data_IF_850392896814
#
_entry.id   IF_850392896814
#
_cell.length_a   1.000
_cell.length_b   1.000
_cell.length_c   1.000
_cell.angle_alpha   90.00
_cell.angle_beta   90.00
_cell.angle_gamma   90.00
#
_symmetry.space_group_name_H-M   'P 1'
#
loop_
_entity.id
_entity.type
_entity.pdbx_description
1 polymer ?
#
# COMPACT_ATOMS: atom_id res chain seq x y z
N UNK A 1 4.00 -38.85 17.59
CA UNK A 1 4.73 -37.92 17.99
C UNK A 1 4.49 -36.71 16.73
N UNK A 2 4.78 -35.54 17.05
CA UNK A 2 3.92 -34.67 16.33
C UNK A 2 5.24 -34.66 15.03
N UNK A 3 4.83 -34.95 13.84
CA UNK A 3 5.54 -34.77 12.77
C UNK A 3 5.29 -33.43 12.51
N UNK A 4 6.15 -32.65 12.47
CA UNK A 4 6.67 -31.26 11.53
C UNK A 4 6.02 -31.41 10.68
N UNK A 5 4.93 -31.05 9.98
CA UNK A 5 4.41 -30.81 9.02
C UNK A 5 5.23 -29.93 7.94
N UNK A 6 6.71 -30.51 6.96
CA UNK A 6 7.71 -29.44 6.58
C UNK A 6 6.08 -28.81 5.11
N UNK A 7 6.43 -27.47 5.41
CA UNK A 7 5.71 -26.54 4.07
C UNK A 7 6.72 -27.15 2.89
N UNK A 8 5.75 -27.76 1.98
CA UNK A 8 6.62 -27.65 0.60
C UNK A 8 7.06 -26.11 -0.41
N UNK A 9 7.91 -26.48 -0.95
CA UNK A 9 7.66 -24.99 -1.78
C UNK A 9 6.57 -24.12 -2.13
N UNK A 10 6.16 -24.72 -2.75
CA UNK A 10 4.13 -24.41 -3.00
C UNK A 10 3.52 -23.97 -1.64
N UNK A 11 3.98 -24.11 -0.67
CA UNK A 11 3.12 -23.91 0.35
C UNK A 11 3.57 -23.17 1.10
N UNK A 12 4.93 -22.27 0.86
CA UNK A 12 5.82 -21.63 1.33
C UNK A 12 5.47 -20.32 0.78
N UNK A 13 5.76 -20.43 -0.63
CA UNK A 13 5.39 -19.55 -1.45
C UNK A 13 3.48 -18.81 -1.75
N UNK A 14 2.94 -19.84 -1.24
CA UNK A 14 1.41 -19.38 -0.98
C UNK A 14 1.01 -18.57 0.16
N UNK A 15 1.50 -19.06 0.84
CA UNK A 15 1.78 -18.10 2.11
C UNK A 15 1.88 -16.73 2.29
N UNK A 16 3.19 -16.49 1.42
CA UNK A 16 4.02 -15.45 1.45
C UNK A 16 3.03 -14.35 0.38
N UNK A 17 2.50 -15.00 -0.66
CA UNK A 17 1.48 -14.60 -1.12
C UNK A 17 0.01 -14.22 -0.85
N UNK A 18 -0.49 -14.98 0.39
CA UNK A 18 -1.27 -14.58 1.18
C UNK A 18 -1.14 -13.49 2.29
N UNK A 19 0.03 -13.48 2.93
CA UNK A 19 1.02 -12.43 3.98
C UNK A 19 0.44 -11.04 2.85
N UNK A 20 1.62 -11.01 1.69
CA UNK A 20 1.20 -9.51 0.75
C UNK A 20 0.33 -9.34 0.58
N UNK A 21 -1.00 -10.08 0.00
CA UNK A 21 -2.07 -9.75 -0.13
C UNK A 21 -3.23 -9.17 0.38
N UNK A 22 -2.65 -9.86 1.79
CA UNK A 22 -3.48 -9.44 3.07
C UNK A 22 -3.00 -8.07 3.50
N UNK A 23 -2.13 -7.90 3.54
CA UNK A 23 -1.20 -6.50 3.73
C UNK A 23 -1.60 -5.37 3.52
N UNK A 24 -1.36 -5.76 1.85
CA UNK A 24 -2.25 -4.35 0.80
C UNK A 24 -4.18 -4.26 1.17
N UNK A 25 -4.17 -5.39 1.77
CA UNK A 25 -5.86 -5.80 1.55
C UNK A 25 -6.85 -5.74 0.55
N UNK A 26 -6.01 -7.06 -0.09
CA UNK A 26 -6.67 -7.07 -1.97
C UNK A 26 -7.04 -8.52 -1.89
N UNK A 27 -7.68 -8.93 -2.62
CA UNK A 27 -8.70 -10.10 -3.11
C UNK A 27 -7.88 -10.53 -4.37
N UNK A 28 -7.58 -11.94 -4.22
CA UNK A 28 -7.12 -12.89 -5.33
C UNK A 28 -7.19 -11.98 -6.54
N UNK A 29 -8.17 -11.87 -6.96
CA UNK A 29 -8.41 -11.16 -8.26
C UNK A 29 -7.72 -10.17 -8.77
N UNK A 30 -7.83 -8.95 -7.70
CA UNK A 30 -7.01 -8.08 -8.06
C UNK A 30 -5.59 -8.16 -8.06
N UNK A 31 -5.07 -8.77 -7.11
CA UNK A 31 -3.74 -9.25 -6.68
C UNK A 31 -2.95 -9.73 -8.25
N UNK A 32 -3.26 -10.73 -8.65
CA UNK A 32 -3.56 -11.72 -9.71
C UNK A 32 -3.11 -10.31 -10.88
N UNK A 33 -4.19 -10.07 -11.07
CA UNK A 33 -3.65 -8.82 -12.04
C UNK A 33 -2.61 -7.60 -12.07
N UNK A 34 -2.54 -7.28 -10.99
CA UNK A 34 -0.88 -6.51 -10.81
C UNK A 34 0.28 -7.39 -10.61
N UNK A 35 0.45 -8.82 -10.27
CA UNK A 35 1.32 -9.33 -10.97
C UNK A 35 1.28 -9.54 -12.28
N UNK A 36 -0.02 -9.54 -13.05
CA UNK A 36 0.55 -9.59 -14.56
C UNK A 36 1.13 -8.41 -15.20
N UNK A 37 0.73 -7.09 -14.41
CA UNK A 37 0.94 -6.01 -15.03
C UNK A 37 2.33 -5.48 -14.59
N UNK A 38 2.84 -6.12 -13.05
CA UNK A 38 4.67 -6.65 -12.97
C UNK A 38 4.81 -7.50 -13.95
N UNK A 39 4.52 -8.17 -14.46
CA UNK A 39 5.37 -9.31 -15.01
C UNK A 39 5.80 -8.61 -16.34
N UNK A 40 4.65 -7.92 -17.44
CA UNK A 40 4.84 -7.28 -18.54
C UNK A 40 5.50 -6.41 -18.23
N UNK A 41 5.84 -5.38 -17.70
CA UNK A 41 6.79 -4.21 -17.28
C UNK A 41 8.53 -4.95 -17.07
N UNK A 42 9.02 -3.86 -17.94
CA UNK A 42 10.70 -4.08 -17.97
C UNK A 42 10.82 -4.17 -16.49
N UNK A 43 12.05 -5.10 -16.77
CA UNK A 43 13.06 -5.05 -15.14
C UNK A 43 12.28 -6.21 -14.07
N UNK A 44 12.52 -6.13 -13.12
CA UNK A 44 12.35 -7.43 -11.63
C UNK A 44 11.08 -7.05 -11.32
N UNK A 45 9.77 -8.21 -11.71
CA UNK A 45 9.16 -8.79 -11.78
C UNK A 45 8.64 -8.58 -10.62
N UNK A 46 9.21 -8.63 -9.43
CA UNK A 46 8.65 -8.66 -7.71
C UNK A 46 9.10 -7.38 -7.38
N UNK A 47 9.73 -6.37 -8.01
CA UNK A 47 10.36 -5.12 -7.59
C UNK A 47 8.98 -4.37 -8.13
N UNK A 48 8.35 -4.71 -9.83
CA UNK A 48 7.41 -3.83 -10.08
C UNK A 48 6.17 -4.19 -9.36
N UNK A 49 6.14 -5.44 -9.02
CA UNK A 49 4.62 -5.76 -7.92
C UNK A 49 4.67 -5.09 -6.79
N UNK A 50 5.48 -4.94 -6.25
CA UNK A 50 5.86 -3.85 -4.47
C UNK A 50 5.16 -2.47 -5.48
N UNK A 51 5.75 -1.78 -6.07
CA UNK A 51 5.95 -0.67 -6.54
C UNK A 51 4.39 0.00 -7.17
N UNK A 52 3.76 -1.21 -7.46
CA UNK A 52 2.57 -1.01 -8.31
C UNK A 52 1.44 -1.12 -7.05
N UNK A 53 1.62 -1.92 -5.93
CA UNK A 53 0.93 -2.00 -4.70
C UNK A 53 1.43 -0.92 -3.83
N UNK A 54 2.32 -0.08 -3.73
CA UNK A 54 2.74 0.84 -3.10
C UNK A 54 2.02 2.35 -3.28
N UNK A 55 1.77 2.36 -4.78
CA UNK A 55 1.15 3.98 -5.37
C UNK A 55 0.07 3.49 -5.60
N UNK A 56 -0.63 2.57 -5.03
CA UNK A 56 -1.95 2.62 -4.60
C UNK A 56 -2.84 3.64 -3.55
N UNK A 57 -3.36 4.67 -4.27
CA UNK A 57 -4.18 5.47 -2.91
C UNK A 57 -4.23 5.38 -2.03
N UNK A 58 -4.81 3.84 -1.94
CA UNK A 58 -5.41 3.82 -0.07
C UNK A 58 -3.95 3.38 0.11
N UNK A 59 -3.49 3.15 -0.50
CA UNK A 59 -1.84 2.96 0.31
C UNK A 59 -1.05 4.12 0.84
N UNK A 60 -1.13 4.60 0.23
CA UNK A 60 -0.15 6.35 0.23
C UNK A 60 -1.01 7.16 1.16
N UNK A 61 -2.39 6.93 1.52
CA UNK A 61 -3.41 7.61 2.73
C UNK A 61 -2.66 7.02 3.73
N UNK A 62 -2.72 5.12 3.50
CA UNK A 62 -2.08 5.11 4.76
C UNK A 62 -0.84 5.29 5.43
N UNK A 63 0.00 5.15 4.37
CA UNK A 63 1.38 5.31 4.70
C UNK A 63 1.86 6.58 5.17
N UNK A 64 0.85 7.89 4.70
CA UNK A 64 1.21 9.36 4.98
C UNK A 64 0.13 9.15 6.52
N UNK A 65 -0.59 8.50 6.86
CA UNK A 65 -0.70 8.43 8.36
C UNK A 65 -2.04 8.79 8.44
N UNK A 66 -2.96 9.12 7.10
CA UNK A 66 -4.87 9.51 7.73
C UNK A 66 -5.71 8.59 7.92
N UNK A 67 -4.90 7.39 7.98
CA UNK A 67 -5.85 6.34 8.32
C UNK A 67 -5.19 5.48 9.25
N UNK A 68 -5.36 4.29 10.51
CA UNK A 68 -4.90 3.85 11.21
C UNK A 68 -4.43 1.94 10.72
N UNK A 69 -5.65 2.09 9.50
CA UNK A 69 -5.61 1.01 8.68
C UNK A 69 -4.99 0.58 7.25
N UNK A 70 -4.82 0.33 6.56
CA UNK A 70 -5.48 0.25 5.21
C UNK A 70 -6.63 -0.26 4.77
N UNK A 71 -7.33 -0.80 5.62
CA UNK A 71 -9.11 -0.82 5.97
C UNK A 71 -9.63 0.59 5.76
N UNK A 72 -8.98 0.90 6.27
CA UNK A 72 -9.46 2.57 7.56
C UNK A 72 -9.26 3.76 6.13
N UNK A 73 -7.89 3.32 5.64
CA UNK A 73 -7.38 4.24 4.36
C UNK A 73 -8.38 4.78 3.31
N UNK A 74 -8.94 3.02 2.90
CA UNK A 74 -9.16 2.65 1.78
C UNK A 74 -10.62 3.48 1.68
N UNK A 75 -11.96 3.23 3.35
CA UNK A 75 -12.82 3.73 3.15
C UNK A 75 -13.01 5.15 3.25
N UNK A 76 -11.42 6.21 3.85
CA UNK A 76 -11.83 7.04 3.80
C UNK A 76 -11.88 7.80 2.08
N UNK A 77 -11.03 6.76 1.32
CA UNK A 77 -10.80 6.93 -0.11
C UNK A 77 -12.26 6.99 -0.86
N UNK A 78 -12.94 5.76 -0.50
CA UNK A 78 -14.34 5.35 -0.86
C UNK A 78 -15.24 6.39 -0.44
N UNK A 79 -15.09 7.11 0.75
CA UNK A 79 -16.44 8.29 1.36
C UNK A 79 -15.97 9.34 0.45
N UNK A 80 -15.08 9.39 -0.27
CA UNK A 80 -14.66 10.86 -0.77
C UNK A 80 -14.25 12.08 0.08
N UNK A 81 -13.52 11.25 0.86
CA UNK A 81 -12.59 12.20 2.18
C UNK A 81 -11.24 12.68 1.37
N UNK A 82 -10.74 12.09 0.38
CA UNK A 82 -9.26 12.25 -0.23
C UNK A 82 -9.82 12.83 -1.73
N UNK A 83 -8.42 14.20 -1.08
CA UNK A 83 -8.37 14.85 -2.70
C UNK A 83 -7.07 14.85 -3.43
N UNK A 84 -6.33 14.59 -4.11
CA UNK A 84 -5.81 14.73 -5.30
C UNK A 84 -5.29 15.38 -6.04
N UNK A 85 -4.55 16.17 -5.91
CA UNK A 85 -3.96 17.58 -6.42
C UNK A 85 -5.50 18.24 -6.80
N UNK A 86 -5.82 18.32 -5.57
CA UNK A 86 -7.06 19.48 -5.34
C UNK A 86 -8.45 19.25 -5.66
N UNK A 87 -8.73 17.63 -6.24
CA UNK A 87 -9.62 17.28 -6.88
C UNK A 87 -10.11 15.68 -6.00
N UNK A 88 -11.12 16.13 -5.70
CA UNK A 88 -11.84 14.21 -4.98
C UNK A 88 -11.79 13.48 -5.75
N UNK A 89 -11.11 12.16 -5.39
CA UNK A 89 -11.07 10.94 -5.79
C UNK A 89 -11.25 9.62 -4.75
N UNK A 90 -12.33 8.94 -5.64
CA UNK A 90 -12.74 8.15 -4.96
C UNK A 90 -12.55 6.28 -4.67
N UNK A 91 -11.28 6.23 -5.75
CA UNK A 91 -10.73 5.05 -6.66
C UNK A 91 -9.55 4.61 -5.42
N UNK A 92 -9.51 4.00 -4.94
CA UNK A 92 -8.78 2.83 -3.96
C UNK A 92 -7.18 2.48 -4.78
N UNK A 93 -7.67 2.03 -6.06
CA UNK A 93 -6.76 1.82 -6.77
C UNK A 93 -5.79 3.03 -7.92
N UNK A 94 -5.84 3.80 -7.66
CA UNK A 94 -5.46 4.87 -8.21
C UNK A 94 -4.06 4.54 -8.17
N UNK A 95 -3.42 5.02 -9.32
CA UNK A 95 -1.86 4.87 -9.40
C UNK A 95 -1.25 6.01 -9.06
N UNK A 96 -0.22 7.06 -7.61
CA UNK A 96 0.11 7.80 -6.94
C UNK A 96 1.14 7.79 -7.88
N UNK A 97 1.45 9.03 -8.42
CA UNK A 97 2.67 9.76 -9.36
C UNK A 97 3.39 10.69 -8.36
N UNK A 98 5.10 10.84 -8.95
CA UNK A 98 5.63 11.42 -8.01
C UNK A 98 4.78 13.06 -8.38
N UNK A 99 5.48 13.76 -7.33
CA UNK A 99 5.03 15.27 -7.04
C UNK A 99 3.29 14.91 -7.02
N UNK A 100 2.51 13.95 -6.77
CA UNK A 100 1.11 14.00 -6.35
C UNK A 100 0.57 14.73 -4.67
N UNK A 101 -0.30 15.18 -4.72
CA UNK A 101 -0.27 16.03 -3.84
C UNK A 101 -2.11 15.32 -3.47
N UNK A 102 -1.41 14.75 -1.96
CA UNK A 102 -2.42 13.96 -1.42
C UNK A 102 -3.20 14.80 0.05
N UNK A 103 -4.59 14.79 0.30
CA UNK A 103 -4.98 15.77 0.99
C UNK A 103 -6.64 15.32 1.57
N UNK A 104 -6.67 15.71 3.00
CA UNK A 104 -7.67 15.43 3.36
C UNK A 104 -9.10 16.39 2.94
N UNK A 105 -10.28 16.01 2.65
CA UNK A 105 -11.44 16.98 2.00
C UNK A 105 -11.73 18.05 3.67
N UNK A 106 -11.41 18.88 2.86
CA UNK A 106 -12.37 20.05 4.29
C UNK A 106 -12.90 19.60 5.20
N UNK A 107 -13.92 19.07 4.91
CA UNK A 107 -15.20 18.37 5.77
C UNK A 107 -14.92 17.76 6.26
N UNK A 108 -13.74 16.44 6.13
CA UNK A 108 -13.68 15.60 6.45
C UNK A 108 -12.39 15.98 7.77
N UNK A 109 -11.76 16.72 7.82
CA UNK A 109 -10.85 17.52 8.56
C UNK A 109 -11.15 17.44 10.27
N UNK A 110 -12.67 17.86 11.06
CA UNK A 110 -13.04 17.56 11.70
C UNK A 110 -13.11 15.84 12.38
N UNK A 111 -13.03 14.52 12.06
CA UNK A 111 -13.15 13.55 12.36
C UNK A 111 -11.83 12.93 13.13
N UNK A 112 -12.46 13.05 14.39
CA UNK A 112 -11.03 12.67 15.44
C UNK A 112 -10.43 11.22 14.61
N UNK A 113 -11.05 10.07 14.18
CA UNK A 113 -10.21 9.02 13.37
C UNK A 113 -9.32 8.95 12.53
N UNK A 114 -9.13 10.56 12.19
CA UNK A 114 -7.92 10.81 11.09
C UNK A 114 -6.90 11.67 12.16
N UNK A 115 -7.34 12.31 13.11
CA UNK A 115 -6.48 12.98 14.01
C UNK A 115 -5.52 11.78 14.94
N UNK A 116 -6.35 10.99 15.42
CA UNK A 116 -6.12 9.44 16.11
C UNK A 116 -4.73 8.83 15.26
N UNK A 117 -5.21 8.49 14.31
CA UNK A 117 -4.60 7.84 12.58
C UNK A 117 -3.53 9.03 13.35
N UNK A 118 -3.26 10.21 12.61
CA UNK A 118 -2.05 10.67 12.75
C UNK A 118 -1.13 10.97 13.71
N UNK A 119 -1.45 10.83 15.22
CA UNK A 119 -1.00 10.40 15.94
C UNK A 119 -0.46 8.99 16.09
N UNK A 120 -1.22 7.62 15.86
CA UNK A 120 -0.68 6.39 15.68
C UNK A 120 0.47 6.45 14.53
N UNK A 121 0.59 7.01 13.60
CA UNK A 121 1.88 7.32 12.58
C UNK A 121 2.86 7.61 13.18
N UNK A 122 2.82 8.40 14.14
CA UNK A 122 4.44 8.65 14.60
C UNK A 122 4.90 7.86 15.10
N UNK A 123 4.18 7.04 15.33
CA UNK A 123 5.04 5.29 16.21
C UNK A 123 5.25 4.94 15.20
N UNK A 124 4.86 4.74 14.52
CA UNK A 124 5.62 3.60 12.90
C UNK A 124 6.67 4.35 12.52
N UNK A 125 7.47 3.15 11.75
CA UNK A 125 8.31 4.16 10.55
C UNK A 125 7.92 4.61 9.55
N UNK A 126 8.92 5.81 9.72
CA UNK A 126 7.53 6.82 8.74
C UNK A 126 8.23 6.47 7.34
N UNK A 127 7.55 6.98 6.26
CA UNK A 127 8.23 6.35 4.53
C UNK A 127 8.52 7.76 4.11
N UNK A 128 10.12 7.63 3.96
CA UNK A 128 10.60 8.49 2.96
C UNK A 128 10.45 9.34 2.49
N UNK A 129 9.67 8.58 1.37
CA UNK A 129 9.07 9.15 -0.15
C UNK A 129 7.59 10.12 0.33
N UNK A 130 7.46 10.13 0.98
CA UNK A 130 6.04 10.51 1.39
C UNK A 130 6.43 11.80 2.52
N UNK A 131 6.29 12.83 2.05
CA UNK A 131 6.14 14.30 3.01
C UNK A 131 4.84 14.64 3.60
N UNK A 132 5.26 14.71 4.75
CA UNK A 132 3.75 15.02 5.45
C UNK A 132 3.50 16.28 6.02
N UNK A 133 2.60 17.03 6.02
CA UNK A 133 2.35 18.43 6.76
C UNK A 133 0.81 18.04 7.36
N UNK A 134 1.22 17.54 8.75
CA UNK A 134 0.02 17.08 9.18
C UNK A 134 -1.16 17.98 9.88
N UNK A 135 -0.56 19.48 9.62
CA UNK A 135 -1.05 20.55 10.65
C UNK A 135 -2.25 21.01 9.18
N UNK A 136 -1.78 20.85 7.63
CA UNK A 136 -2.71 21.20 6.48
C UNK A 136 -3.34 19.36 5.99
N UNK A 137 -3.08 18.74 7.22
CA UNK A 137 -3.48 17.48 6.41
C UNK A 137 -3.52 17.30 4.95
N UNK A 138 -2.20 17.61 4.66
CA UNK A 138 -1.32 17.10 3.18
C UNK A 138 -0.48 16.20 3.27
N UNK A 139 -0.38 15.48 2.25
CA UNK A 139 1.06 14.72 1.99
C UNK A 139 1.49 15.04 0.27
N UNK A 140 2.76 15.00 0.62
CA UNK A 140 3.43 14.98 -1.21
C UNK A 140 4.11 13.17 -1.62
N UNK A 141 3.54 12.78 -2.06
CA UNK A 141 3.86 12.04 -3.11
C UNK A 141 5.38 12.09 -3.88
N UNK A 142 6.23 12.26 -2.62
CA UNK A 142 8.05 12.76 -4.02
C UNK A 142 8.17 11.76 -4.84
N UNK A 143 8.23 10.23 -4.60
CA UNK A 143 9.17 9.85 -5.50
C UNK A 143 7.99 8.16 -5.05
N UNK A 144 8.40 7.55 -6.38
CA UNK A 144 7.78 6.23 -5.75
C UNK A 144 9.12 5.56 -5.19
N UNK A 145 8.98 4.47 -4.81
CA UNK A 145 9.55 4.11 -3.41
C UNK A 145 10.41 2.65 -4.55
N UNK A 146 12.10 2.95 -3.84
CA UNK A 146 12.61 1.78 -4.26
C UNK A 146 12.53 0.35 -3.27
N UNK A 147 12.82 -0.80 -3.94
CA UNK A 147 12.91 -1.66 -3.19
C UNK A 147 13.69 -1.67 -1.64
N UNK A 148 14.46 -0.81 -1.73
CA UNK A 148 15.57 -0.74 -0.28
C UNK A 148 14.51 -0.10 0.73
N UNK A 149 13.14 0.76 0.10
CA UNK A 149 12.47 1.30 0.89
C UNK A 149 11.20 0.81 1.64
N UNK A 150 11.43 -0.46 1.53
CA UNK A 150 10.31 -1.38 1.60
C UNK A 150 10.98 -2.26 2.86
N UNK A 151 9.94 -2.65 3.45
CA UNK A 151 10.41 -3.97 4.77
C UNK A 151 10.96 -5.02 3.56
N UNK A 152 12.00 -5.85 4.72
CA UNK A 152 12.71 -6.57 4.09
C UNK A 152 11.96 -7.88 4.73
N UNK A 153 11.13 -7.72 5.13
CA UNK A 153 10.16 -9.27 5.96
C UNK A 153 9.09 -9.20 4.34
N UNK A 154 9.17 -8.62 3.31
CA UNK A 154 8.18 -9.07 2.16
C UNK A 154 9.05 -10.02 1.40
N UNK A 155 9.08 -11.14 0.76
CA UNK A 155 9.85 -12.03 0.19
C UNK A 155 9.01 -12.19 -1.60
N UNK A 156 9.08 -11.35 -2.13
CA UNK A 156 8.65 -10.79 -3.21
C UNK A 156 8.82 -11.73 -4.42
N UNK A 157 10.44 -12.49 -4.35
CA UNK A 157 10.54 -13.90 -5.04
C UNK A 157 9.94 -14.59 -5.08
N UNK A 158 9.60 -14.90 -3.73
CA UNK A 158 8.39 -16.44 -3.58
C UNK A 158 6.97 -16.40 -4.36
N UNK A 159 6.44 -14.73 -4.36
CA UNK A 159 5.38 -14.48 -5.17
C UNK A 159 5.34 -14.83 -6.41
N UNK A 160 6.88 -14.85 -7.11
CA UNK A 160 7.10 -14.28 -8.35
C UNK A 160 7.28 -15.83 -9.23
N UNK A 161 7.90 -16.59 -8.11
CA UNK A 161 7.87 -17.82 -8.38
C UNK A 161 6.66 -19.05 -8.21
N UNK A 162 5.75 -18.59 -7.49
CA UNK A 162 4.88 -19.30 -7.43
C UNK A 162 3.56 -18.92 -8.78
N UNK A 163 3.65 -18.04 -8.90
CA UNK A 163 2.87 -17.59 -10.34
C UNK A 163 3.34 -18.00 -11.43
N UNK A 164 4.65 -18.39 -11.49
CA UNK A 164 5.43 -18.69 -12.76
C UNK A 164 5.28 -19.97 -13.15
N UNK A 165 4.78 -20.49 -12.09
CA UNK A 165 4.45 -22.43 -12.64
C UNK A 165 3.23 -22.66 -13.40
#
# INVERSE_FOLDING_TARGET
GSKRVRLSDYGVQLREKQKTKRLYNLLERQFKKYYKEAARRSGSTGENLLKLLECRLDNVVYRAGFGSTRAEARQLVSHKSILVNGSRLNIPSYQVKADDIIAIAPKSKSQLRIKTALELAKTRAQSEWIEVDDKKFEATFKRVPDREDLSSDINEQLIVELYSK
#
